data_IF_866312688157
#
_entry.id   IF_866312688157
#
_cell.length_a   1.000
_cell.length_b   1.000
_cell.length_c   1.000
_cell.angle_alpha   90.00
_cell.angle_beta   90.00
_cell.angle_gamma   90.00
#
_symmetry.space_group_name_H-M   'P 1'
#
loop_
_entity.id
_entity.type
_entity.pdbx_description
1 polymer ?
#
# COMPACT_ATOMS: atom_id res chain seq x y z
N UNK A 1 -20.34 -7.16 5.80
CA UNK A 1 -19.64 -7.33 4.60
C UNK A 1 -19.26 -5.54 4.42
N UNK A 2 -18.21 -5.10 4.48
CA UNK A 2 -18.48 -3.31 3.94
C UNK A 2 -17.76 -3.54 2.37
N UNK A 3 -19.04 -3.05 1.37
CA UNK A 3 -18.83 -3.56 0.07
C UNK A 3 -17.26 -2.69 -0.81
N UNK A 4 -16.66 -3.20 -1.55
CA UNK A 4 -15.45 -2.63 -2.24
C UNK A 4 -15.51 -1.24 -2.17
N UNK A 5 -17.08 -0.89 -3.01
CA UNK A 5 -17.28 0.77 -3.23
C UNK A 5 -16.76 1.42 -1.94
N UNK A 6 -17.34 0.80 -0.78
CA UNK A 6 -17.35 2.09 0.28
C UNK A 6 -15.80 1.77 0.95
N UNK A 7 -14.82 0.76 0.70
CA UNK A 7 -13.41 0.67 0.89
C UNK A 7 -12.88 2.32 -0.01
N UNK A 8 -13.24 2.38 -1.70
CA UNK A 8 -12.65 2.78 -2.15
C UNK A 8 -12.83 4.52 -2.05
N UNK A 9 -14.25 4.70 -1.74
CA UNK A 9 -14.91 5.82 -1.47
C UNK A 9 -14.60 6.78 -0.09
N UNK A 10 -14.14 5.69 0.76
CA UNK A 10 -13.23 6.32 1.54
C UNK A 10 -11.65 6.63 1.35
N UNK A 11 -11.30 5.87 0.54
CA UNK A 11 -9.65 5.94 0.30
C UNK A 11 -9.49 7.31 -0.62
N UNK A 12 -10.56 7.61 -1.55
CA UNK A 12 -10.54 8.66 -2.25
C UNK A 12 -10.58 10.54 -1.48
N UNK A 13 -11.72 10.34 -0.04
CA UNK A 13 -12.08 11.27 0.90
C UNK A 13 -10.51 11.43 1.63
N UNK A 14 -10.34 10.39 2.16
CA UNK A 14 -8.66 10.68 2.64
C UNK A 14 -7.58 11.02 1.78
N UNK A 15 -7.44 10.96 0.72
CA UNK A 15 -6.54 11.34 -0.41
C UNK A 15 -6.72 12.84 -0.59
N UNK A 16 -8.34 13.48 -0.97
CA UNK A 16 -8.74 14.27 -0.83
C UNK A 16 -8.68 15.51 0.20
N UNK A 17 -8.59 14.94 1.25
CA UNK A 17 -8.19 15.33 2.77
C UNK A 17 -6.96 15.82 2.58
N UNK A 18 -5.87 14.84 2.47
CA UNK A 18 -4.75 15.48 2.45
C UNK A 18 -4.01 16.77 1.40
N UNK A 19 -4.77 16.49 0.08
CA UNK A 19 -4.44 17.53 -1.07
C UNK A 19 -4.93 18.91 -0.41
N UNK A 20 -6.20 18.74 0.60
CA UNK A 20 -6.50 20.07 0.99
C UNK A 20 -4.95 20.69 2.03
N UNK A 21 -5.46 19.99 2.81
CA UNK A 21 -3.92 20.77 3.85
C UNK A 21 -3.01 20.13 3.01
N UNK A 22 -2.26 19.93 2.23
CA UNK A 22 -1.16 20.15 1.24
C UNK A 22 -1.52 21.52 0.35
N UNK A 23 -2.56 22.36 0.08
CA UNK A 23 -3.03 23.20 -0.05
C UNK A 23 -2.55 24.44 0.63
N UNK A 24 -2.56 24.24 1.92
CA UNK A 24 -3.19 24.96 3.50
C UNK A 24 -1.78 25.72 3.28
N UNK A 25 -1.43 26.98 4.22
CA UNK A 25 -0.21 27.41 4.96
C UNK A 25 1.14 26.86 4.89
N UNK A 26 1.41 25.94 4.45
CA UNK A 26 2.76 25.00 4.92
C UNK A 26 4.30 25.27 4.11
N UNK A 27 5.22 24.78 4.44
CA UNK A 27 5.77 24.84 4.09
C UNK A 27 6.29 24.06 2.92
N UNK A 28 7.04 24.68 1.51
CA UNK A 28 7.26 23.80 0.53
C UNK A 28 7.66 22.72 0.42
N UNK A 29 8.89 22.40 1.49
CA UNK A 29 9.37 21.17 1.54
C UNK A 29 8.48 20.21 2.15
N UNK A 30 7.87 20.77 3.08
CA UNK A 30 6.84 19.55 3.44
C UNK A 30 5.81 19.58 2.64
N UNK A 31 5.47 20.40 1.81
CA UNK A 31 4.44 20.28 1.13
C UNK A 31 4.34 19.55 -0.24
N UNK A 32 6.09 19.23 -0.53
CA UNK A 32 6.62 18.58 -1.79
C UNK A 32 6.69 16.77 -1.21
N UNK A 33 6.96 16.87 0.49
CA UNK A 33 6.87 15.42 0.17
C UNK A 33 5.96 14.62 1.03
N UNK A 34 4.95 15.27 1.30
CA UNK A 34 3.43 14.76 1.15
C UNK A 34 2.85 14.52 0.31
N UNK A 35 2.91 15.61 -0.97
CA UNK A 35 2.25 15.12 -2.45
C UNK A 35 3.50 14.13 -3.17
N UNK A 36 4.69 13.43 -2.74
CA UNK A 36 5.43 12.36 -3.17
C UNK A 36 4.76 11.11 -2.52
N UNK A 37 4.64 11.04 -1.18
CA UNK A 37 3.63 10.69 -0.62
C UNK A 37 2.47 10.01 -1.04
N UNK A 38 1.73 10.77 -1.30
CA UNK A 38 0.30 10.57 -1.99
C UNK A 38 0.20 10.30 -3.17
N UNK A 39 0.80 10.37 -3.78
CA UNK A 39 1.35 9.58 -5.68
C UNK A 39 1.63 8.72 -5.58
N UNK A 40 2.45 7.81 -4.40
CA UNK A 40 2.70 6.38 -4.22
C UNK A 40 1.62 5.71 -3.58
N UNK A 41 0.93 6.42 -2.40
CA UNK A 41 -0.30 6.12 -2.05
C UNK A 41 -1.47 5.47 -3.13
N UNK A 42 -1.83 6.49 -3.89
CA UNK A 42 -2.27 6.00 -4.83
C UNK A 42 -2.05 5.35 -5.84
N UNK A 43 -0.83 5.20 -6.41
CA UNK A 43 0.21 3.76 -7.20
C UNK A 43 -0.05 2.94 -6.05
N UNK A 44 -0.21 2.76 -5.30
CA UNK A 44 -0.48 1.73 -4.04
C UNK A 44 -1.99 0.75 -4.29
N UNK A 45 -2.60 1.98 -3.95
CA UNK A 45 -4.17 1.73 -4.19
C UNK A 45 -4.51 0.89 -6.01
N UNK A 46 -4.22 1.74 -6.47
CA UNK A 46 -4.69 0.75 -7.97
C UNK A 46 -3.83 0.19 -8.21
N UNK A 47 -2.99 -0.70 -7.94
CA UNK A 47 -2.52 -1.82 -8.07
C UNK A 47 -3.37 -3.12 -7.31
N UNK A 48 -4.20 -2.85 -6.55
CA UNK A 48 -4.43 -3.83 -6.14
C UNK A 48 -5.34 -5.16 -6.62
N UNK A 49 -5.72 -4.94 -7.73
CA UNK A 49 -6.62 -5.24 -8.46
C UNK A 49 -6.10 -6.46 -8.98
N UNK A 50 -4.86 -7.10 -9.17
CA UNK A 50 -4.84 -8.45 -10.12
C UNK A 50 -3.55 -9.01 -9.94
N UNK A 51 -2.97 -9.02 -8.51
CA UNK A 51 -1.60 -9.89 -8.22
C UNK A 51 -2.00 -10.79 -6.81
N UNK A 52 -3.02 -10.51 -6.36
CA UNK A 52 -3.66 -11.43 -5.11
C UNK A 52 -4.39 -13.01 -5.78
N UNK A 53 -4.63 -12.86 -6.93
CA UNK A 53 -5.75 -13.60 -7.35
C UNK A 53 -4.54 -14.91 -8.43
N UNK A 54 -3.75 -14.10 -8.81
CA UNK A 54 -2.59 -15.40 -9.78
C UNK A 54 -1.49 -16.01 -8.87
N UNK A 55 -0.70 -15.45 -8.21
CA UNK A 55 0.29 -15.64 -7.30
C UNK A 55 -0.41 -16.84 -5.76
N UNK A 56 -1.84 -16.89 -5.68
CA UNK A 56 -2.34 -18.14 -4.87
C UNK A 56 -2.76 -19.30 -5.62
N UNK A 57 -2.90 -19.17 -6.91
CA UNK A 57 -3.39 -20.56 -7.47
C UNK A 57 -1.50 -21.32 -8.71
N UNK A 58 -0.78 -20.56 -8.40
CA UNK A 58 0.19 -20.90 -9.20
C UNK A 58 1.30 -21.60 -8.43
N UNK A 59 1.35 -21.22 -6.99
CA UNK A 59 2.52 -22.54 -6.13
C UNK A 59 2.21 -22.79 -5.00
N UNK A 60 1.54 -24.24 -4.44
CA UNK A 60 1.88 -24.11 -3.37
C UNK A 60 2.99 -24.85 -2.37
N UNK A 61 4.00 -24.85 -3.06
CA UNK A 61 5.60 -24.31 -2.85
C UNK A 61 5.86 -23.00 -1.65
N UNK A 62 5.34 -22.23 -1.83
CA UNK A 62 5.54 -20.60 -1.66
C UNK A 62 4.72 -20.33 -0.67
N UNK A 63 3.87 -21.21 -0.43
CA UNK A 63 2.75 -20.82 0.88
C UNK A 63 3.07 -20.13 2.01
N UNK A 64 4.29 -20.05 2.39
CA UNK A 64 4.67 -19.27 3.61
C UNK A 64 5.37 -17.82 3.05
N UNK A 65 5.53 -17.72 1.84
CA UNK A 65 5.71 -16.44 1.61
C UNK A 65 4.68 -15.63 0.72
N UNK A 66 3.56 -16.80 0.56
CA UNK A 66 2.10 -15.83 0.58
C UNK A 66 1.72 -15.63 1.81
N UNK A 67 1.51 -16.19 2.77
CA UNK A 67 1.21 -16.12 3.94
C UNK A 67 1.71 -14.98 4.59
N UNK A 68 2.93 -14.83 4.51
CA UNK A 68 3.73 -14.02 4.83
C UNK A 68 3.82 -12.44 4.53
N UNK A 69 3.43 -12.10 2.70
CA UNK A 69 2.71 -11.15 2.27
C UNK A 69 1.60 -10.57 2.85
N UNK A 70 0.51 -11.60 2.99
CA UNK A 70 -1.21 -11.58 3.25
C UNK A 70 -0.89 -11.03 5.10
N UNK A 71 0.08 -11.55 5.56
CA UNK A 71 0.33 -10.65 7.17
C UNK A 71 1.13 -9.12 6.85
N UNK A 72 1.94 -8.61 5.96
CA UNK A 72 2.13 -7.00 5.57
C UNK A 72 1.32 -6.64 5.05
N UNK A 73 0.58 -7.00 4.11
CA UNK A 73 -0.60 -6.80 3.63
C UNK A 73 -2.12 -5.90 4.63
N UNK A 74 -2.27 -7.08 5.69
CA UNK A 74 -3.43 -6.85 6.60
C UNK A 74 -2.19 -5.55 8.06
N UNK A 75 -0.77 -5.42 7.98
CA UNK A 75 -0.23 -4.26 8.85
C UNK A 75 -0.30 -3.77 7.94
N UNK A 76 -0.51 -2.96 6.39
CA UNK A 76 -0.07 -2.01 5.89
C UNK A 76 -1.54 -1.66 5.80
N UNK A 77 -2.76 -2.25 5.57
CA UNK A 77 -4.32 -1.96 5.68
C UNK A 77 -4.76 -1.21 7.08
N UNK A 78 -4.26 -1.88 7.97
CA UNK A 78 -3.89 -1.35 9.38
C UNK A 78 -3.28 -0.06 9.46
N UNK A 79 -2.01 0.62 9.44
CA UNK A 79 -1.46 1.90 8.83
C UNK A 79 -2.34 2.53 8.33
N UNK A 80 -3.06 2.15 7.03
CA UNK A 80 -3.16 3.11 6.02
C UNK A 80 -5.11 3.72 7.06
N UNK A 81 -5.50 2.70 7.46
CA UNK A 81 -6.49 2.78 8.12
C UNK A 81 -6.00 3.79 9.83
N UNK A 82 -4.89 4.02 10.23
CA UNK A 82 -4.65 4.38 11.55
C UNK A 82 -4.03 5.93 11.02
N UNK A 83 -3.63 5.89 9.39
CA UNK A 83 -3.38 7.30 8.80
C UNK A 83 -4.70 8.14 7.94
N UNK A 84 -5.78 7.53 8.01
CA UNK A 84 -7.12 8.03 7.94
C UNK A 84 -7.77 8.69 9.20
N UNK A 85 -7.33 8.12 10.42
CA UNK A 85 -8.07 8.26 11.30
C UNK A 85 -7.29 9.65 11.78
N UNK A 86 -5.95 9.75 12.24
CA UNK A 86 -5.10 10.32 12.20
C UNK A 86 -5.18 11.93 11.18
N UNK A 87 -5.69 12.03 9.77
CA UNK A 87 -6.00 12.94 8.99
C UNK A 87 -7.12 14.10 9.92
N UNK A 88 -7.74 13.34 10.55
CA UNK A 88 -8.82 14.67 11.01
C UNK A 88 -8.35 15.32 12.64
N UNK A 89 -7.71 14.75 13.35
CA UNK A 89 -7.02 14.96 14.53
C UNK A 89 -5.59 15.39 14.74
N UNK A 90 -4.81 14.97 14.36
CA UNK A 90 -3.25 14.58 14.13
C UNK A 90 -2.68 16.23 13.46
N UNK A 91 -1.45 16.09 13.94
CA UNK A 91 -0.39 17.12 13.47
C UNK A 91 0.12 17.06 11.82
N UNK A 92 0.57 18.14 11.35
CA UNK A 92 1.16 17.68 9.83
C UNK A 92 2.41 16.99 9.70
N UNK A 93 3.41 17.08 11.41
CA UNK A 93 4.58 16.77 11.37
C UNK A 93 3.73 14.85 11.45
N UNK A 94 2.75 14.22 12.49
CA UNK A 94 2.14 13.32 12.71
C UNK A 94 1.98 12.39 11.25
N UNK A 95 1.24 13.16 10.63
CA UNK A 95 0.76 13.06 9.44
C UNK A 95 1.79 12.43 8.20
N UNK A 96 3.06 13.70 8.28
CA UNK A 96 4.12 13.20 7.13
C UNK A 96 4.52 11.91 7.82
N UNK A 97 5.13 11.77 8.75
CA UNK A 97 5.53 10.80 9.43
C UNK A 97 4.96 8.89 9.00
N UNK A 98 3.69 9.22 9.81
CA UNK A 98 2.59 8.09 9.06
C UNK A 98 2.82 7.71 7.76
N UNK A 99 2.54 8.71 7.01
CA UNK A 99 2.30 8.69 5.51
C UNK A 99 3.93 8.14 4.89
N UNK A 100 5.04 8.30 5.30
CA UNK A 100 6.15 7.63 4.90
C UNK A 100 6.30 6.12 5.29
N UNK A 101 5.74 5.86 6.85
CA UNK A 101 6.05 5.02 6.60
C UNK A 101 4.78 4.03 6.09
N UNK A 102 3.79 4.46 6.21
CA UNK A 102 2.86 3.14 4.51
C UNK A 102 3.44 3.39 3.80
N UNK A 103 4.15 4.28 3.27
CA UNK A 103 4.76 4.41 1.74
C UNK A 103 6.39 3.60 1.59
N UNK A 104 6.87 3.66 2.38
CA UNK A 104 7.99 2.88 3.24
C UNK A 104 7.39 1.03 3.29
N UNK A 105 6.67 0.87 3.94
CA UNK A 105 6.48 -0.84 4.23
C UNK A 105 5.11 -0.98 2.60
N UNK A 106 4.61 -0.11 1.86
CA UNK A 106 4.45 -0.72 0.08
C UNK A 106 5.08 -0.76 -0.19
N UNK A 107 6.73 -0.64 -0.11
CA UNK A 107 7.43 -0.77 -1.14
C UNK A 107 7.99 -1.85 -0.96
N UNK A 108 8.05 -2.04 0.38
CA UNK A 108 8.47 -3.28 1.30
C UNK A 108 7.75 -4.57 0.53
N UNK A 109 6.66 -4.49 0.52
CA UNK A 109 5.70 -5.24 0.19
C UNK A 109 5.91 -5.84 -1.48
N UNK A 110 5.62 -4.67 -2.14
CA UNK A 110 6.21 -4.59 -3.60
C UNK A 110 6.91 -5.64 -3.98
N UNK A 111 8.30 -5.20 -3.09
CA UNK A 111 9.46 -5.76 -3.93
C UNK A 111 9.24 -7.37 -2.91
N UNK A 112 8.83 -7.36 -2.26
CA UNK A 112 8.34 -9.05 -1.84
C UNK A 112 7.28 -10.11 -2.74
N UNK A 113 6.47 -9.22 -3.16
CA UNK A 113 5.25 -9.55 -4.37
C UNK A 113 6.48 -9.70 -5.67
N UNK A 114 7.23 -8.37 -6.30
CA UNK A 114 8.09 -9.04 -7.08
C UNK A 114 8.84 -10.50 -6.86
N UNK A 115 9.35 -10.75 -6.15
CA UNK A 115 10.77 -11.79 -5.19
C UNK A 115 9.47 -13.27 -5.69
N UNK A 116 8.14 -12.98 -5.43
CA UNK A 116 7.17 -14.18 -5.25
C UNK A 116 6.91 -14.63 -6.61
N UNK A 117 6.25 -13.74 -7.67
CA UNK A 117 6.01 -13.55 -8.97
C UNK A 117 7.84 -14.32 -9.24
N UNK A 118 9.13 -13.70 -9.49
CA UNK A 118 9.98 -14.14 -9.97
C UNK A 118 10.26 -15.91 -9.61
N UNK A 119 9.84 -15.59 -7.90
CA UNK A 119 9.66 -17.43 -7.79
C UNK A 119 9.36 -18.01 -8.20
N UNK A 120 7.74 -18.17 -8.17
CA UNK A 120 7.14 -18.44 -9.53
C UNK A 120 7.18 -18.73 -10.92
N UNK A 121 7.90 -17.81 -11.56
CA UNK A 121 8.22 -17.84 -12.60
C UNK A 121 9.19 -18.79 -13.01
N UNK A 122 10.65 -19.29 -12.27
CA UNK A 122 11.98 -19.86 -11.89
C UNK A 122 10.65 -21.85 -11.94
N UNK A 123 10.16 -21.26 -10.71
CA UNK A 123 9.46 -22.90 -10.55
C UNK A 123 9.10 -23.90 -11.80
N UNK A 124 8.26 -22.83 -12.71
CA UNK A 124 7.50 -23.25 -13.90
C UNK A 124 7.98 -23.68 -14.87
N UNK A 125 9.15 -22.78 -15.28
CA UNK A 125 10.59 -23.06 -15.88
C UNK A 125 11.70 -24.18 -15.56
N UNK A 126 11.07 -24.52 -14.55
CA UNK A 126 12.46 -25.63 -13.78
C UNK A 126 11.94 -26.80 -13.68
N UNK A 127 10.47 -27.24 -14.61
CA UNK A 127 9.85 -28.49 -14.28
C UNK A 127 10.68 -29.50 -15.35
N UNK A 128 11.03 -29.09 -16.59
CA UNK A 128 11.91 -29.76 -17.25
C UNK A 128 13.16 -30.40 -16.85
N UNK A 129 13.53 -31.43 -16.14
CA UNK A 129 14.43 -32.35 -16.09
C UNK A 129 13.87 -33.68 -15.55
#
# INVERSE_FOLDING_TARGET
>A
MVTGADAADRDAAGISRLEQLVRGPCDRQWRARVEAGLRALRAWLAGQDGLDGQVRADSPRMMYLARRLDRQRGHLDGDVERLRRTLWAGTPAQLETMLWQVVREARLYRRGVAELLYQTYEVDLGGER
#
